data_IF_454036561274
#
_entry.id   IF_454036561274
#
_cell.length_a   1.000
_cell.length_b   1.000
_cell.length_c   1.000
_cell.angle_alpha   90.00
_cell.angle_beta   90.00
_cell.angle_gamma   90.00
#
_symmetry.space_group_name_H-M   'P 1'
#
loop_
_entity.id
_entity.type
_entity.pdbx_description
1 polymer ?
#
# COMPACT_ATOMS: atom_id res chain seq x y z
N UNK A 1 -44.99 12.70 39.82
CA UNK A 1 -43.92 12.86 38.75
C UNK A 1 -42.47 12.44 39.04
N UNK A 2 -41.76 11.55 38.68
CA UNK A 2 -40.39 11.21 39.18
C UNK A 2 -40.74 11.01 37.11
N UNK A 3 -39.71 12.17 36.61
CA UNK A 3 -38.84 12.23 35.41
C UNK A 3 -37.79 11.37 35.66
N UNK A 4 -38.08 10.08 34.95
CA UNK A 4 -37.01 9.62 34.47
C UNK A 4 -36.26 9.90 33.32
N UNK A 5 -35.37 11.45 33.36
CA UNK A 5 -34.67 11.46 32.44
C UNK A 5 -33.61 10.09 32.43
N UNK A 6 -33.87 8.92 31.83
CA UNK A 6 -33.45 7.92 31.06
C UNK A 6 -31.80 8.86 31.17
N UNK A 7 -30.96 8.72 31.87
CA UNK A 7 -29.87 9.25 31.70
C UNK A 7 -28.93 7.95 30.51
N UNK A 8 -29.05 8.79 29.23
CA UNK A 8 -28.46 8.20 28.30
C UNK A 8 -27.34 7.44 28.69
N UNK A 9 -27.22 6.46 28.84
CA UNK A 9 -25.99 5.58 30.25
C UNK A 9 -24.65 5.64 28.70
N UNK A 10 -23.40 6.48 29.44
CA UNK A 10 -22.62 6.89 28.64
C UNK A 10 -22.13 5.56 27.75
N UNK A 11 -22.26 4.54 28.47
CA UNK A 11 -21.71 2.98 28.05
C UNK A 11 -22.55 2.87 26.49
N UNK A 12 -23.63 3.43 26.56
CA UNK A 12 -24.40 3.10 24.99
C UNK A 12 -24.17 4.12 24.38
N UNK A 13 -23.72 5.34 24.52
CA UNK A 13 -22.98 6.34 23.98
C UNK A 13 -21.44 6.36 23.32
N UNK A 14 -20.88 5.73 24.66
CA UNK A 14 -19.34 5.23 24.18
C UNK A 14 -19.53 3.81 23.06
N UNK A 15 -20.67 3.27 22.77
CA UNK A 15 -20.59 2.10 22.20
C UNK A 15 -20.83 2.39 20.64
N UNK A 16 -21.85 3.32 20.70
CA UNK A 16 -22.38 4.22 19.49
C UNK A 16 -20.83 5.06 18.63
N UNK A 17 -20.58 5.92 19.87
CA UNK A 17 -18.84 6.71 19.33
C UNK A 17 -18.22 5.09 18.43
N UNK A 18 -17.63 4.16 19.09
CA UNK A 18 -16.89 3.21 18.66
C UNK A 18 -17.25 2.21 17.74
N UNK A 19 -18.61 2.17 17.39
CA UNK A 19 -19.21 1.83 15.79
C UNK A 19 -19.24 2.50 15.17
N UNK A 20 -18.90 4.13 15.39
CA UNK A 20 -18.58 5.19 13.87
C UNK A 20 -18.03 4.76 13.16
N UNK A 21 -18.08 4.63 11.89
CA UNK A 21 -17.35 4.29 10.90
C UNK A 21 -17.75 5.09 9.54
N UNK A 22 -16.62 5.93 8.94
CA UNK A 22 -16.74 6.91 7.93
C UNK A 22 -18.01 5.91 6.74
N UNK A 23 -18.69 6.62 6.38
CA UNK A 23 -19.89 6.05 5.63
C UNK A 23 -19.09 6.02 4.03
N UNK A 24 -19.75 4.83 3.57
CA UNK A 24 -19.49 5.03 1.68
C UNK A 24 -19.79 6.67 1.32
N UNK A 25 -19.30 7.29 0.67
CA UNK A 25 -19.27 8.44 0.01
C UNK A 25 -19.32 9.74 0.90
N UNK A 26 -19.16 9.66 2.11
CA UNK A 26 -19.68 10.50 3.52
C UNK A 26 -18.04 11.08 3.31
N UNK A 27 -18.02 12.87 3.17
CA UNK A 27 -16.71 13.54 3.44
C UNK A 27 -16.51 13.16 4.75
N UNK A 28 -14.65 13.31 4.84
CA UNK A 28 -14.01 13.21 6.35
C UNK A 28 -14.67 14.18 6.83
N UNK A 29 -14.42 15.29 6.36
CA UNK A 29 -15.42 16.65 7.43
C UNK A 29 -16.57 16.08 8.23
N UNK A 30 -17.63 15.83 7.05
CA UNK A 30 -18.77 14.86 8.35
C UNK A 30 -18.28 14.25 9.24
N UNK A 31 -17.56 13.03 8.88
CA UNK A 31 -17.15 12.10 9.56
C UNK A 31 -16.62 12.79 11.21
N UNK A 32 -15.99 13.34 11.18
CA UNK A 32 -15.04 14.09 12.05
C UNK A 32 -16.36 15.16 12.84
N UNK A 33 -17.24 15.86 12.70
CA UNK A 33 -18.33 16.48 13.26
C UNK A 33 -19.34 15.07 13.58
N UNK A 34 -19.29 14.87 13.03
CA UNK A 34 -20.40 13.72 13.64
C UNK A 34 -19.29 12.72 14.70
N UNK A 35 -18.16 12.63 14.81
CA UNK A 35 -17.51 12.26 16.20
C UNK A 35 -17.35 13.01 17.22
N UNK A 36 -17.14 14.12 16.84
CA UNK A 36 -17.27 15.28 17.79
C UNK A 36 -19.06 15.28 18.81
N UNK A 37 -19.70 15.28 17.82
CA UNK A 37 -21.01 14.74 18.44
C UNK A 37 -21.31 13.87 19.45
N UNK A 38 -21.02 13.00 18.95
CA UNK A 38 -21.02 11.62 19.76
C UNK A 38 -19.93 11.64 21.04
N UNK A 39 -19.08 12.22 21.05
CA UNK A 39 -17.89 12.60 22.12
C UNK A 39 -18.78 13.27 23.47
N UNK A 40 -19.42 13.97 22.56
CA UNK A 40 -19.83 14.85 24.03
C UNK A 40 -20.74 14.22 24.78
N UNK A 41 -21.25 13.47 24.74
CA UNK A 41 -22.11 12.44 25.30
C UNK A 41 -21.65 10.95 26.25
N UNK A 42 -20.44 10.89 25.66
CA UNK A 42 -19.70 9.66 26.05
C UNK A 42 -18.90 10.17 27.84
N UNK A 43 -18.82 11.19 28.17
CA UNK A 43 -18.04 11.49 29.25
C UNK A 43 -16.35 11.26 29.40
N UNK A 44 -16.08 11.27 28.12
CA UNK A 44 -14.37 10.94 28.17
C UNK A 44 -13.48 11.56 28.97
N UNK A 45 -13.55 12.73 29.54
CA UNK A 45 -13.35 13.99 30.11
C UNK A 45 -12.04 14.20 29.70
N UNK A 46 -10.84 14.14 30.20
CA UNK A 46 -9.48 14.48 29.61
C UNK A 46 -8.92 13.50 28.74
N UNK A 47 -9.89 12.28 28.54
CA UNK A 47 -9.43 11.96 26.80
C UNK A 47 -10.11 11.46 25.86
N UNK A 48 -10.62 12.70 25.86
CA UNK A 48 -12.04 13.35 24.94
C UNK A 48 -11.18 13.11 23.18
N UNK A 49 -10.08 14.28 23.57
CA UNK A 49 -9.16 14.14 22.05
C UNK A 49 -8.46 12.90 21.77
N UNK A 50 -7.91 12.55 22.61
CA UNK A 50 -7.18 10.94 22.84
C UNK A 50 -8.34 10.02 21.63
N UNK A 51 -9.25 10.00 22.58
CA UNK A 51 -10.14 9.11 21.47
C UNK A 51 -10.65 9.02 20.33
N UNK A 52 -11.03 10.52 20.45
CA UNK A 52 -11.46 11.01 18.65
C UNK A 52 -10.22 10.82 17.55
N UNK A 53 -9.02 10.96 18.57
CA UNK A 53 -7.72 11.12 17.28
C UNK A 53 -7.92 9.64 16.92
N UNK A 54 -7.73 8.47 18.44
CA UNK A 54 -7.58 7.21 17.71
C UNK A 54 -8.56 6.64 16.60
N UNK A 55 -10.31 6.78 16.94
CA UNK A 55 -10.97 6.39 15.96
C UNK A 55 -10.79 6.95 14.80
N UNK A 56 -10.42 8.60 14.66
CA UNK A 56 -10.23 9.17 13.07
C UNK A 56 -8.97 7.79 12.36
N UNK A 57 -7.84 7.71 12.78
CA UNK A 57 -6.69 6.63 12.53
C UNK A 57 -7.11 5.62 12.41
N UNK A 58 -7.95 5.17 12.80
CA UNK A 58 -7.84 3.73 12.91
C UNK A 58 -9.60 3.76 11.89
N UNK A 59 -10.24 4.31 11.22
CA UNK A 59 -11.59 4.12 10.69
C UNK A 59 -11.69 5.08 9.27
N UNK A 60 -10.95 5.75 9.28
CA UNK A 60 -10.97 6.78 7.56
C UNK A 60 -11.11 5.89 6.78
N UNK A 61 -11.10 5.97 5.52
CA UNK A 61 -11.44 4.68 4.01
C UNK A 61 -9.57 5.24 3.34
N UNK A 62 -8.88 5.85 3.83
CA UNK A 62 -7.69 5.70 3.44
C UNK A 62 -6.69 5.30 4.13
N UNK A 63 -6.38 3.84 3.59
CA UNK A 63 -6.14 2.90 4.82
C UNK A 63 -3.91 3.40 4.58
N UNK A 64 -3.29 3.77 3.64
CA UNK A 64 -2.33 4.51 3.43
C UNK A 64 -1.73 5.64 4.23
N UNK A 65 -3.03 6.37 4.55
CA UNK A 65 -2.94 7.85 5.42
C UNK A 65 -2.92 7.02 6.94
N UNK A 66 -4.21 6.28 6.99
CA UNK A 66 -4.14 5.78 8.12
C UNK A 66 -2.94 4.95 8.88
N UNK A 67 -1.99 4.62 8.18
CA UNK A 67 -0.70 3.38 8.78
C UNK A 67 0.24 4.88 8.63
N UNK A 68 0.98 6.15 7.71
CA UNK A 68 1.59 6.80 7.89
C UNK A 68 0.91 7.59 9.37
N UNK A 69 -0.10 7.95 9.25
CA UNK A 69 -0.51 8.60 11.05
C UNK A 69 -0.11 7.58 12.08
N UNK A 70 -0.46 6.28 12.33
CA UNK A 70 0.13 5.26 13.55
C UNK A 70 1.63 5.88 13.49
N UNK A 71 2.33 5.96 12.29
CA UNK A 71 4.24 5.94 12.37
C UNK A 71 4.09 7.09 13.38
N UNK A 72 3.48 8.33 13.47
CA UNK A 72 3.85 9.45 14.34
C UNK A 72 3.80 9.42 15.55
N UNK A 73 4.40 9.28 16.75
CA UNK A 73 4.91 9.44 17.51
C UNK A 73 3.98 10.47 18.51
N UNK A 74 3.93 11.68 18.24
CA UNK A 74 3.86 13.00 18.81
C UNK A 74 2.46 13.34 17.86
N UNK A 75 1.47 12.55 17.56
CA UNK A 75 0.61 12.45 16.69
C UNK A 75 -0.91 13.00 18.08
N UNK A 76 -1.03 14.59 17.43
CA UNK A 76 -2.18 14.93 17.65
C UNK A 76 -3.50 14.86 17.19
N UNK A 77 -4.68 15.29 18.27
CA UNK A 77 -5.92 14.87 17.47
C UNK A 77 -6.15 16.55 15.78
N UNK A 78 -5.24 17.82 16.12
CA UNK A 78 -5.41 18.48 15.14
C UNK A 78 -4.59 18.35 14.23
N UNK A 79 -3.06 17.79 14.29
CA UNK A 79 -1.96 17.25 13.17
C UNK A 79 -2.80 16.30 12.65
N UNK A 80 -3.77 15.01 13.13
CA UNK A 80 -5.04 14.12 12.39
C UNK A 80 -6.04 15.05 11.87
N UNK A 81 -6.46 15.71 11.71
CA UNK A 81 -7.69 16.45 11.08
C UNK A 81 -7.16 16.95 10.06
N UNK A 82 -6.20 17.89 10.01
CA UNK A 82 -5.03 18.39 9.48
C UNK A 82 -5.07 17.90 8.05
N UNK A 83 -4.26 16.53 8.55
CA UNK A 83 -4.07 15.75 7.32
C UNK A 83 -5.02 15.04 6.28
N UNK A 84 -5.84 14.67 7.33
CA UNK A 84 -7.20 13.86 7.01
C UNK A 84 -7.43 14.63 5.41
N UNK A 85 -7.98 15.93 6.09
CA UNK A 85 -8.88 17.17 5.38
C UNK A 85 -7.75 17.20 4.31
N UNK A 86 -6.96 17.49 4.34
CA UNK A 86 -5.87 17.70 3.38
C UNK A 86 -5.51 16.79 1.65
N UNK A 87 -5.54 15.37 2.66
CA UNK A 87 -5.31 14.73 1.87
C UNK A 87 -6.62 14.22 1.19
N UNK A 88 -7.78 14.95 1.52
CA UNK A 88 -9.47 14.57 0.72
C UNK A 88 -8.77 15.47 -0.55
N UNK A 89 -8.76 16.87 -0.05
CA UNK A 89 -8.46 17.63 -1.00
C UNK A 89 -7.85 17.61 -2.28
N UNK A 90 -6.39 16.97 -1.83
CA UNK A 90 -5.22 16.90 -3.11
C UNK A 90 -5.88 15.52 -3.70
N UNK A 91 -6.40 14.71 -3.37
CA UNK A 91 -6.64 13.70 -4.43
C UNK A 91 -8.17 14.33 -5.01
N UNK A 92 -8.78 14.83 -4.73
CA UNK A 92 -9.96 15.23 -5.27
C UNK A 92 -9.28 16.44 -7.01
N UNK A 93 -8.54 16.82 -6.10
CA UNK A 93 -7.38 17.80 -7.19
C UNK A 93 -6.50 16.87 -7.97
N UNK A 94 -5.63 15.70 -7.97
CA UNK A 94 -4.87 14.92 -8.64
C UNK A 94 -6.02 13.99 -9.35
N UNK A 95 -7.70 13.41 -9.06
CA UNK A 95 -8.43 12.93 -9.84
C UNK A 95 -8.68 14.06 -11.01
N UNK A 96 -8.69 15.25 -10.81
CA UNK A 96 -8.67 16.51 -12.15
C UNK A 96 -8.05 16.61 -12.76
N UNK A 97 -6.61 16.04 -12.57
CA UNK A 97 -5.47 16.25 -13.20
C UNK A 97 -5.68 15.06 -14.25
N UNK A 98 -6.13 13.62 -13.75
CA UNK A 98 -5.51 12.45 -14.63
C UNK A 98 -6.88 12.33 -15.63
N UNK A 99 -7.86 12.94 -15.64
CA UNK A 99 -9.31 12.74 -16.11
C UNK A 99 -8.56 13.97 -17.45
N UNK A 100 -7.63 15.15 -17.57
CA UNK A 100 -7.86 15.94 -18.48
C UNK A 100 -6.61 15.57 -19.06
N UNK A 101 -5.91 14.57 -18.84
CA UNK A 101 -4.60 13.93 -19.82
C UNK A 101 -4.89 12.78 -20.40
N UNK A 102 -5.93 12.07 -20.28
CA UNK A 102 -6.80 11.06 -20.87
C UNK A 102 -7.55 11.40 -22.16
N UNK A 103 -7.97 12.72 -21.74
CA UNK A 103 -8.34 13.68 -23.21
C UNK A 103 -7.30 13.72 -24.59
N UNK A 104 -6.04 13.49 -24.68
CA UNK A 104 -4.92 13.96 -25.31
C UNK A 104 -4.11 12.74 -25.42
N UNK A 105 -4.92 11.45 -25.84
CA UNK A 105 -3.69 10.48 -26.38
C UNK A 105 -3.99 10.28 -27.68
N UNK A 106 -3.80 11.16 -28.42
CA UNK A 106 -4.10 11.05 -29.89
C UNK A 106 -3.23 9.51 -30.60
N UNK A 107 -3.96 8.62 -30.96
CA UNK A 107 -3.23 7.45 -31.44
C UNK A 107 -1.60 7.71 -32.36
N UNK A 108 -1.39 7.03 -31.56
CA UNK A 108 0.49 6.57 -32.54
C UNK A 108 0.15 5.46 -33.69
N UNK A 109 -0.28 5.75 -34.64
CA UNK A 109 -0.38 4.43 -35.26
C UNK A 109 0.87 3.31 -35.43
N UNK A 110 0.58 2.46 -35.18
CA UNK A 110 2.37 1.37 -35.33
C UNK A 110 2.38 1.65 -37.11
N UNK A 111 3.64 2.03 -37.19
CA UNK A 111 3.82 2.28 -38.85
C UNK A 111 4.58 0.38 -38.85
N UNK A 112 3.95 -0.29 -39.61
CA UNK A 112 4.22 -1.64 -39.61
C UNK A 112 5.39 -1.49 -40.52
N UNK A 113 7.12 -2.15 -39.36
CA UNK A 113 8.02 -2.37 -40.45
C UNK A 113 7.99 -3.82 -41.65
N UNK A 114 7.87 -2.79 -42.52
CA UNK A 114 8.66 -3.96 -44.00
C UNK A 114 8.62 -5.38 -43.25
N UNK A 115 8.13 -6.07 -44.22
CA UNK A 115 8.10 -7.28 -44.37
C UNK A 115 9.74 -7.76 -44.79
N UNK A 116 10.73 -8.51 -44.17
CA UNK A 116 12.03 -9.03 -44.38
C UNK A 116 11.89 -10.44 -45.13
N UNK A 117 12.55 -10.69 -46.11
CA UNK A 117 12.08 -11.61 -47.17
C UNK A 117 13.03 -13.31 -46.44
N UNK A 118 11.84 -13.79 -46.16
CA UNK A 118 12.02 -15.49 -45.98
C UNK A 118 12.54 -15.89 -46.51
N UNK A 119 14.24 -16.50 -46.48
CA UNK A 119 14.71 -17.75 -47.25
C UNK A 119 14.72 -19.01 -46.51
N UNK A 120 14.16 -19.75 -47.52
CA UNK A 120 13.64 -21.44 -46.94
C UNK A 120 15.20 -22.01 -47.58
N UNK A 121 15.28 -22.96 -46.28
CA UNK A 121 16.19 -24.11 -46.83
C UNK A 121 15.36 -24.90 -46.40
N UNK A 122 14.89 -25.80 -47.17
CA UNK A 122 14.18 -27.38 -47.03
C UNK A 122 14.74 -28.53 -46.10
N UNK A 123 13.95 -29.75 -46.33
CA UNK A 123 14.28 -31.09 -45.70
C UNK A 123 13.98 -31.28 -44.29
N UNK A 124 13.44 -32.17 -43.79
CA UNK A 124 12.19 -33.15 -43.89
C UNK A 124 11.67 -34.01 -43.45
N UNK A 125 10.53 -34.13 -43.10
CA UNK A 125 9.64 -35.32 -42.90
C UNK A 125 8.89 -35.29 -41.02
N UNK A 126 7.90 -35.09 -41.16
CA UNK A 126 6.96 -35.44 -39.49
C UNK A 126 7.59 -37.14 -39.18
N UNK A 127 7.18 -36.74 -37.66
CA UNK A 127 6.24 -37.90 -37.11
C UNK A 127 5.83 -37.84 -35.68
N UNK A 128 5.15 -37.72 -35.13
CA UNK A 128 4.54 -38.83 -33.82
C UNK A 128 5.11 -38.60 -32.49
N UNK A 129 4.46 -38.60 -31.83
CA UNK A 129 4.45 -39.31 -30.29
C UNK A 129 4.38 -40.64 -29.68
N UNK A 130 5.55 -41.01 -28.65
CA UNK A 130 5.27 -42.03 -27.85
C UNK A 130 5.72 -41.74 -26.85
N UNK A 131 5.57 -41.85 -25.11
CA UNK A 131 6.34 -41.89 -23.81
C UNK A 131 6.79 -43.60 -23.91
N UNK A 132 7.20 -43.66 -22.41
CA UNK A 132 7.61 -43.64 -21.29
C UNK A 132 9.18 -44.52 -21.32
N UNK A 133 10.07 -44.02 -20.09
CA UNK A 133 10.33 -44.98 -19.47
C UNK A 133 11.58 -44.38 -18.46
N UNK A 134 11.07 -44.88 -16.76
CA UNK A 134 12.13 -44.85 -16.08
C UNK A 134 13.16 -45.58 -15.73
N UNK A 135 14.77 -44.75 -15.60
CA UNK A 135 15.73 -45.02 -14.62
C UNK A 135 15.93 -44.52 -13.77
N UNK A 136 15.32 -44.28 -12.49
CA UNK A 136 15.83 -44.21 -11.51
C UNK A 136 17.45 -43.94 -11.31
N UNK A 137 18.33 -43.22 -10.67
CA UNK A 137 19.24 -43.06 -9.80
C UNK A 137 19.50 -41.83 -8.75
N UNK A 138 19.42 -41.93 -7.47
CA UNK A 138 19.23 -41.35 -6.71
C UNK A 138 21.25 -40.74 -6.32
N UNK A 139 21.93 -39.86 -6.06
CA UNK A 139 23.12 -38.93 -4.90
C UNK A 139 23.47 -37.71 -5.48
N UNK A 140 23.48 -37.08 -4.11
CA UNK A 140 24.72 -36.40 -3.45
C UNK A 140 25.54 -35.24 -4.38
N UNK A 141 25.68 -33.86 -3.79
CA UNK A 141 26.15 -32.99 -3.69
C UNK A 141 26.46 -32.66 -4.99
N UNK A 142 26.66 -31.00 -4.54
CA UNK A 142 27.84 -29.94 -5.37
C UNK A 142 27.17 -29.09 -6.54
N UNK A 143 26.39 -27.83 -6.16
CA UNK A 143 26.62 -26.29 -6.45
C UNK A 143 27.31 -26.41 -7.70
N UNK A 144 26.51 -24.87 -8.37
CA UNK A 144 27.25 -24.00 -8.94
C UNK A 144 26.15 -23.74 -10.22
N UNK A 145 25.34 -22.75 -10.26
CA UNK A 145 24.64 -22.38 -11.24
C UNK A 145 25.52 -20.71 -11.30
N UNK A 146 26.03 -20.58 -12.24
CA UNK A 146 27.15 -19.47 -12.49
C UNK A 146 26.40 -18.49 -13.10
N UNK A 147 26.04 -17.17 -11.95
CA UNK A 147 25.24 -15.98 -12.67
C UNK A 147 25.66 -14.34 -11.10
N UNK A 148 25.82 -13.56 -12.01
CA UNK A 148 26.12 -12.21 -10.96
C UNK A 148 25.00 -12.13 -10.72
N UNK A 149 24.30 -11.09 -9.58
CA UNK A 149 23.38 -10.64 -8.59
C UNK A 149 22.94 -9.56 -9.29
N UNK A 150 21.95 -8.93 -9.79
CA UNK A 150 21.64 -8.05 -10.68
C UNK A 150 21.23 -6.86 -9.63
N UNK A 151 21.66 -7.11 -8.17
CA UNK A 151 21.29 -5.78 -7.35
C UNK A 151 22.64 -4.98 -6.84
N UNK A 152 23.45 -6.02 -7.08
CA UNK A 152 24.98 -5.54 -6.20
C UNK A 152 26.19 -6.19 -7.40
N UNK A 153 26.39 -6.49 -8.26
CA UNK A 153 26.73 -6.94 -9.81
C UNK A 153 27.77 -8.20 -9.37
N UNK A 154 28.11 -7.90 -8.32
CA UNK A 154 28.94 -9.21 -7.43
C UNK A 154 28.53 -10.78 -8.24
N UNK A 155 29.69 -11.93 -8.58
CA UNK A 155 29.48 -13.14 -8.49
C UNK A 155 28.62 -13.48 -7.25
N UNK A 156 27.84 -14.31 -7.21
CA UNK A 156 27.28 -15.40 -6.03
C UNK A 156 27.63 -16.55 -5.02
N UNK A 157 28.61 -16.32 -5.76
CA UNK A 157 29.48 -17.30 -4.84
C UNK A 157 30.86 -16.21 -3.78
N UNK A 158 30.26 -15.02 -4.20
CA UNK A 158 31.21 -14.33 -3.24
C UNK A 158 30.82 -12.97 -2.49
N UNK A 159 29.42 -13.31 -2.42
CA UNK A 159 28.23 -12.57 -1.58
C UNK A 159 28.14 -13.17 -0.09
N UNK A 160 28.96 -12.62 0.79
CA UNK A 160 28.36 -12.60 2.69
C UNK A 160 27.05 -11.94 2.64
N UNK A 161 27.33 -10.73 2.14
CA UNK A 161 26.35 -9.74 2.46
C UNK A 161 25.76 -8.63 1.28
N UNK A 162 24.68 -8.30 0.47
CA UNK A 162 24.44 -8.04 -0.14
C UNK A 162 23.84 -6.58 -0.40
N UNK A 163 24.90 -5.41 -0.73
CA UNK A 163 24.48 -3.87 -0.69
C UNK A 163 24.27 -3.01 -1.99
N UNK A 164 23.52 -2.30 -1.87
CA UNK A 164 23.18 -1.20 -2.99
C UNK A 164 24.60 -0.74 -3.76
N UNK A 165 24.54 -0.41 -5.15
CA UNK A 165 25.40 0.38 -5.62
C UNK A 165 25.65 1.44 -5.36
N UNK A 166 26.38 2.09 -4.74
CA UNK A 166 26.55 3.57 -4.73
C UNK A 166 26.65 4.46 -2.93
N UNK A 167 26.77 3.45 -2.15
CA UNK A 167 27.15 3.73 -0.92
C UNK A 167 29.00 4.22 -0.54
N UNK A 168 29.22 4.90 -0.18
CA UNK A 168 30.84 4.73 0.69
C UNK A 168 30.71 3.63 1.67
N UNK A 169 32.11 2.48 1.63
CA UNK A 169 32.43 1.92 2.59
C UNK A 169 32.37 3.03 3.83
N UNK A 170 31.35 2.46 4.55
CA UNK A 170 32.05 2.88 6.45
C UNK A 170 32.33 1.59 6.94
N UNK A 171 33.81 1.63 6.87
CA UNK A 171 34.77 1.02 7.68
C UNK A 171 35.89 1.40 7.60
N UNK A 172 36.53 2.48 8.16
CA UNK A 172 37.78 2.27 9.33
C UNK A 172 37.80 2.89 10.36
N UNK A 173 37.67 1.75 11.38
CA UNK A 173 37.72 2.53 12.69
C UNK A 173 39.57 2.20 13.26
N UNK A 174 39.58 2.82 13.87
CA UNK A 174 41.04 3.38 14.67
C UNK A 174 42.05 4.19 13.99
N UNK A 175 42.54 5.28 14.14
CA UNK A 175 42.72 5.56 15.91
C UNK A 175 43.05 6.93 16.37
#
# INVERSE_FOLDING_TARGET
MIILLLRKSAIFERAQFNKRVQLDGESVNTFITALYTLAECCEYGVLHDELIRDRIVVVIHDKNLSEKLQLDADLTLTKVIERVLLSEVVKEQQEKLIEKDSASVNAISPNKPAKFLKQKTSSGAWKQSVKPDFHRKNNKNESRLPGKCKWCGKNKDMIKECVPLGMPDADNVQK
#
